data_IF_575018882769
#
_entry.id   IF_575018882769
#
_cell.length_a   1.000
_cell.length_b   1.000
_cell.length_c   1.000
_cell.angle_alpha   90.00
_cell.angle_beta   90.00
_cell.angle_gamma   90.00
#
_symmetry.space_group_name_H-M   'P 1'
#
loop_
_entity.id
_entity.type
_entity.pdbx_description
1 polymer ?
#
# COMPACT_ATOMS: atom_id res chain seq x y z
N UNK A 1 -5.32 -24.22 -18.59
CA UNK A 1 -5.98 -24.36 -17.71
C UNK A 1 -6.52 -22.89 -17.35
N UNK A 2 -7.87 -22.64 -17.59
CA UNK A 2 -8.26 -20.91 -17.08
C UNK A 2 -8.01 -21.51 -15.65
N UNK A 3 -7.54 -19.64 -14.88
CA UNK A 3 -7.59 -19.77 -13.52
C UNK A 3 -9.16 -19.33 -13.01
N UNK A 4 -9.30 -20.41 -11.92
CA UNK A 4 -10.74 -20.17 -11.65
C UNK A 4 -10.82 -18.49 -11.38
N UNK A 5 -12.37 -17.98 -11.94
CA UNK A 5 -13.16 -16.81 -12.18
C UNK A 5 -13.39 -16.25 -10.68
N UNK A 6 -12.50 -15.57 -9.87
CA UNK A 6 -12.91 -15.44 -8.57
C UNK A 6 -13.32 -13.46 -8.80
N UNK A 7 -13.95 -13.00 -8.36
CA UNK A 7 -14.89 -11.96 -7.85
C UNK A 7 -14.21 -10.55 -7.62
N UNK A 8 -14.40 -9.55 -8.07
CA UNK A 8 -13.68 -8.37 -7.96
C UNK A 8 -13.42 -8.25 -6.08
N UNK A 9 -14.37 -8.47 -5.53
CA UNK A 9 -14.44 -8.08 -3.60
C UNK A 9 -13.57 -9.06 -3.33
N UNK A 10 -13.50 -10.53 -3.75
CA UNK A 10 -12.43 -11.55 -3.47
C UNK A 10 -11.23 -11.42 -4.08
N UNK A 11 -10.75 -11.11 -5.06
CA UNK A 11 -9.48 -10.35 -5.49
C UNK A 11 -9.22 -9.24 -4.41
N UNK A 12 -9.77 -8.89 -4.44
CA UNK A 12 -9.05 -7.70 -3.04
C UNK A 12 -9.15 -7.85 -2.33
N UNK A 13 -9.97 -8.85 -1.15
CA UNK A 13 -9.83 -9.69 -0.17
C UNK A 13 -9.05 -10.58 -0.06
N UNK A 14 -8.23 -11.19 -0.87
CA UNK A 14 -7.09 -11.74 -1.43
C UNK A 14 -6.25 -11.12 -1.36
N UNK A 15 -5.71 -10.36 -2.28
CA UNK A 15 -5.33 -9.15 -2.22
C UNK A 15 -4.58 -8.93 -0.69
N UNK A 16 -5.31 -7.74 0.20
CA UNK A 16 -5.05 -7.49 1.18
C UNK A 16 -4.68 -8.78 2.79
N UNK A 17 -5.17 -10.25 2.42
CA UNK A 17 -4.78 -11.17 3.24
C UNK A 17 -3.38 -11.78 2.81
N UNK A 18 -2.74 -11.04 1.66
CA UNK A 18 -1.52 -11.93 0.74
C UNK A 18 -0.41 -11.20 1.63
N UNK A 19 0.87 -11.66 0.94
CA UNK A 19 2.32 -10.69 1.05
C UNK A 19 2.33 -10.25 -0.40
N UNK A 20 2.16 -9.07 -0.13
CA UNK A 20 2.84 -8.03 -1.01
C UNK A 20 3.92 -6.53 -0.45
N UNK A 21 4.24 -6.00 -1.67
CA UNK A 21 5.43 -4.94 -1.56
C UNK A 21 4.57 -3.87 -1.68
N UNK A 22 4.60 -2.74 -1.67
CA UNK A 22 3.92 -1.57 -1.85
C UNK A 22 4.84 -0.58 -2.12
N UNK A 23 4.86 0.04 -3.28
CA UNK A 23 6.31 0.89 -4.05
C UNK A 23 5.62 2.59 -3.74
N UNK A 24 6.46 3.29 -2.86
CA UNK A 24 6.39 4.21 -2.37
C UNK A 24 6.91 4.93 -3.79
N UNK A 25 6.70 5.53 -5.13
CA UNK A 25 7.21 6.35 -6.17
C UNK A 25 8.09 7.18 -6.08
N UNK A 26 7.37 8.47 -5.17
CA UNK A 26 7.37 9.56 -5.36
C UNK A 26 7.70 10.00 -3.45
N UNK A 27 8.29 11.35 -3.09
CA UNK A 27 8.14 11.16 -1.61
C UNK A 27 7.46 12.93 -1.72
N UNK A 28 6.24 13.35 -1.02
CA UNK A 28 5.45 13.80 -0.99
C UNK A 28 3.83 14.15 -2.43
N UNK A 29 3.35 13.54 -1.53
CA UNK A 29 1.84 13.10 -2.22
C UNK A 29 1.33 14.69 -3.03
N UNK A 30 0.73 15.27 -4.22
CA UNK A 30 0.57 16.37 -4.13
C UNK A 30 -0.98 16.57 -4.37
N UNK A 31 -1.82 15.51 -3.75
CA UNK A 31 -3.00 15.26 -3.42
C UNK A 31 -3.42 15.43 -1.72
N UNK A 32 -2.18 15.87 -1.26
CA UNK A 32 -1.95 16.27 -0.13
C UNK A 32 -3.37 15.90 1.09
N UNK A 33 -3.60 14.90 1.43
CA UNK A 33 -5.19 14.52 2.46
C UNK A 33 -5.20 15.01 3.76
N UNK A 34 -5.27 16.24 3.78
CA UNK A 34 -4.77 16.79 4.99
C UNK A 34 -5.37 16.18 6.71
N UNK A 35 -6.57 15.75 6.04
CA UNK A 35 -7.11 14.96 7.59
C UNK A 35 -6.59 13.61 7.76
N UNK A 36 -6.39 12.71 6.52
CA UNK A 36 -6.16 11.34 6.66
C UNK A 36 -4.91 11.02 6.47
N UNK A 37 -4.22 11.62 5.83
CA UNK A 37 -2.59 11.52 5.53
C UNK A 37 -1.43 12.45 5.86
N UNK A 38 -0.75 11.83 6.70
CA UNK A 38 0.55 11.98 7.55
C UNK A 38 1.76 12.29 6.37
N UNK A 39 1.44 13.19 5.46
CA UNK A 39 2.30 13.57 3.93
C UNK A 39 3.71 14.35 4.75
N UNK A 40 3.06 15.19 5.79
CA UNK A 40 3.86 16.65 6.56
C UNK A 40 4.82 15.61 7.52
N UNK A 41 4.87 14.56 8.09
CA UNK A 41 5.42 13.79 8.82
C UNK A 41 6.40 12.90 8.32
N UNK A 42 6.12 12.27 6.74
CA UNK A 42 6.63 11.31 6.03
C UNK A 42 7.66 12.18 5.19
N UNK A 43 7.50 13.46 4.77
CA UNK A 43 8.39 14.68 4.16
C UNK A 43 9.93 15.23 5.05
N UNK A 44 9.14 15.12 6.14
CA UNK A 44 10.31 15.75 7.01
C UNK A 44 11.12 14.55 7.54
N UNK A 45 10.54 13.33 7.92
CA UNK A 45 11.57 12.74 8.16
C UNK A 45 12.46 11.57 6.76
N UNK A 46 11.65 12.15 5.71
CA UNK A 46 12.41 10.99 4.92
C UNK A 46 13.84 12.18 5.03
N UNK A 47 14.12 13.36 4.97
CA UNK A 47 15.13 13.87 4.45
C UNK A 47 15.58 14.57 3.09
N UNK A 48 16.63 14.22 2.76
CA UNK A 48 17.44 14.88 1.79
C UNK A 48 18.04 13.79 0.55
N UNK A 49 17.57 12.39 0.95
CA UNK A 49 17.67 11.21 -0.46
C UNK A 49 16.72 11.35 -1.41
N UNK A 50 17.25 10.28 -2.58
CA UNK A 50 16.53 9.82 -3.39
C UNK A 50 14.82 10.33 -3.58
N UNK A 51 14.01 10.88 -3.84
CA UNK A 51 12.93 11.46 -3.72
C UNK A 51 12.17 11.11 -4.92
N UNK A 52 12.60 10.57 -6.10
CA UNK A 52 11.63 10.31 -7.00
C UNK A 52 12.46 8.40 -7.27
N UNK A 53 11.94 7.47 -7.63
CA UNK A 53 12.20 6.35 -8.20
C UNK A 53 12.58 6.29 -9.25
N UNK A 54 13.57 5.72 -9.91
CA UNK A 54 14.20 5.78 -11.01
C UNK A 54 14.00 4.32 -11.55
N UNK A 55 13.46 4.16 -12.83
CA UNK A 55 13.67 3.13 -13.30
C UNK A 55 14.24 1.89 -13.11
N UNK A 56 15.88 1.79 -13.16
CA UNK A 56 16.79 1.34 -13.26
C UNK A 56 16.87 0.97 -11.26
N UNK A 57 16.28 1.65 -10.92
CA UNK A 57 16.41 1.33 -9.13
C UNK A 57 15.44 0.32 -8.82
N UNK A 58 13.95 0.97 -9.56
CA UNK A 58 13.08 0.01 -9.15
C UNK A 58 13.62 -1.50 -9.54
N UNK A 59 14.08 -2.28 -10.76
CA UNK A 59 14.49 -2.98 -11.54
C UNK A 59 15.55 -3.85 -10.59
N UNK A 60 16.66 -3.08 -9.72
CA UNK A 60 17.36 -3.90 -8.89
C UNK A 60 16.52 -4.23 -7.82
N UNK A 61 15.79 -3.28 -7.17
CA UNK A 61 14.96 -3.70 -6.26
C UNK A 61 13.63 -5.14 -6.24
N UNK A 62 13.23 -4.75 -7.61
CA UNK A 62 12.35 -6.43 -7.81
C UNK A 62 13.23 -7.38 -7.96
N UNK A 63 14.20 -7.42 -8.66
CA UNK A 63 15.57 -8.47 -8.57
C UNK A 63 15.24 -9.42 -7.42
N UNK A 64 15.59 -8.01 -6.48
CA UNK A 64 15.55 -8.82 -5.05
C UNK A 64 13.87 -9.37 -4.41
N UNK A 65 13.01 -9.62 -4.48
CA UNK A 65 11.78 -10.18 -4.49
C UNK A 65 11.28 -11.03 -5.32
N UNK A 66 11.02 -11.97 -4.40
CA UNK A 66 10.05 -13.53 -4.75
C UNK A 66 9.09 -13.28 -5.74
N UNK A 67 8.81 -14.04 -6.74
CA UNK A 67 7.67 -13.91 -7.64
C UNK A 67 6.40 -14.30 -7.19
N UNK A 68 6.29 -14.86 -5.95
CA UNK A 68 5.32 -15.00 -5.30
C UNK A 68 4.68 -13.69 -4.15
N UNK A 69 5.42 -13.19 -4.24
CA UNK A 69 5.40 -11.61 -3.43
C UNK A 69 4.62 -10.72 -4.57
N UNK A 70 3.48 -10.04 -4.79
CA UNK A 70 2.61 -9.02 -5.29
C UNK A 70 3.25 -7.87 -5.30
N UNK A 71 3.12 -7.53 -6.67
CA UNK A 71 3.61 -5.85 -6.38
C UNK A 71 2.55 -4.84 -6.17
N UNK A 72 2.48 -3.82 -5.31
CA UNK A 72 1.74 -2.99 -5.61
C UNK A 72 2.21 -1.48 -5.51
N UNK A 73 1.65 -0.85 -6.01
CA UNK A 73 1.93 0.16 -7.02
C UNK A 73 1.02 1.65 -6.01
N UNK A 74 1.24 1.77 -4.61
CA UNK A 74 0.30 2.57 -4.23
C UNK A 74 1.05 3.53 -3.21
N UNK A 75 1.89 2.70 -1.75
CA UNK A 75 2.73 3.03 -1.00
C UNK A 75 2.37 4.50 -0.17
N UNK A 76 2.94 5.45 0.07
CA UNK A 76 3.13 6.50 0.96
C UNK A 76 2.60 7.35 -0.71
N UNK A 77 2.70 7.10 -1.11
CA UNK A 77 2.16 9.00 -2.86
C UNK A 77 1.49 8.10 -4.18
N UNK A 78 0.77 9.07 -4.81
CA UNK A 78 0.36 9.04 -5.66
C UNK A 78 1.44 8.44 -6.94
N UNK A 79 1.06 7.27 -7.79
CA UNK A 79 1.98 6.46 -8.54
C UNK A 79 2.33 7.28 -9.39
N UNK A 80 1.31 8.13 -10.13
CA UNK A 80 1.22 8.67 -11.16
C UNK A 80 1.97 10.25 -11.51
N UNK A 81 2.47 10.64 -10.01
CA UNK A 81 3.42 11.54 -10.16
C UNK A 81 5.27 11.22 -9.93
N UNK A 82 4.88 9.79 -10.50
CA UNK A 82 6.33 9.37 -11.04
C UNK A 82 6.09 9.30 -12.44
N UNK A 83 6.70 9.31 -13.84
CA UNK A 83 6.45 9.87 -14.85
C UNK A 83 7.08 8.64 -15.44
N UNK A 84 7.84 7.54 -15.01
CA UNK A 84 8.07 6.18 -15.06
C UNK A 84 7.61 5.07 -14.41
N UNK A 85 6.30 5.18 -13.89
CA UNK A 85 5.09 4.37 -13.18
C UNK A 85 4.66 2.94 -14.25
N UNK A 86 4.65 4.15 -15.25
CA UNK A 86 3.71 2.78 -16.37
C UNK A 86 4.97 1.76 -16.96
N UNK A 87 5.98 2.23 -17.28
CA UNK A 87 7.55 1.47 -17.55
C UNK A 87 7.77 0.75 -16.46
N UNK A 88 7.65 0.65 -15.01
CA UNK A 88 8.10 -0.11 -13.60
C UNK A 88 6.98 -0.95 -14.05
N UNK A 89 5.41 -0.85 -14.32
CA UNK A 89 4.28 -1.92 -14.10
C UNK A 89 4.79 -2.25 -15.35
N UNK A 90 5.10 -2.28 -16.37
CA UNK A 90 5.01 -3.21 -17.77
C UNK A 90 6.52 -4.22 -17.07
N UNK A 91 7.50 -3.32 -16.49
CA UNK A 91 8.17 -4.40 -16.22
C UNK A 91 8.06 -5.42 -15.10
N UNK A 92 7.17 -5.24 -14.15
CA UNK A 92 7.02 -5.62 -13.07
C UNK A 92 6.02 -7.00 -13.96
N UNK A 93 5.25 -6.83 -14.87
CA UNK A 93 4.66 -7.85 -15.73
C UNK A 93 5.40 -8.76 -15.89
N UNK A 94 6.41 -8.02 -17.07
CA UNK A 94 7.17 -8.67 -18.56
C UNK A 94 8.12 -9.66 -17.08
N UNK A 95 8.37 -9.60 -16.20
CA UNK A 95 9.17 -10.40 -15.24
C UNK A 95 8.14 -11.82 -14.31
N UNK A 96 6.82 -11.60 -14.91
CA UNK A 96 6.26 -12.65 -13.62
C UNK A 96 5.35 -12.57 -12.79
N UNK A 97 5.30 -11.23 -12.25
CA UNK A 97 5.24 -10.40 -11.28
C UNK A 97 3.36 -10.27 -11.41
N UNK A 98 2.57 -10.57 -10.34
CA UNK A 98 1.21 -10.01 -10.35
C UNK A 98 1.38 -8.53 -9.82
N UNK A 99 0.78 -7.28 -10.31
CA UNK A 99 0.42 -5.79 -9.90
C UNK A 99 -0.94 -6.04 -9.23
N UNK A 100 -0.85 -5.06 -8.18
CA UNK A 100 -1.58 -4.18 -8.00
C UNK A 100 -1.41 -2.58 -8.07
N UNK A 101 -2.72 -1.75 -7.98
CA UNK A 101 -2.80 -0.19 -8.26
C UNK A 101 -3.55 0.86 -7.34
N UNK A 102 -3.15 1.21 -6.23
CA UNK A 102 -4.36 2.44 -5.79
C UNK A 102 -3.54 3.50 -6.66
N UNK A 103 -4.74 4.39 -7.08
CA UNK A 103 -4.05 5.27 -7.48
C UNK A 103 -5.39 6.69 -7.73
N UNK A 104 -5.24 8.34 -7.48
CA UNK A 104 -5.84 8.92 -7.54
C UNK A 104 -6.28 9.49 -8.87
N UNK A 105 -5.32 8.94 -9.84
CA UNK A 105 -5.06 9.63 -11.25
C UNK A 105 -4.17 11.03 -11.27
N UNK A 106 -3.89 11.52 -10.00
CA UNK A 106 -3.38 12.82 -10.03
C UNK A 106 -2.09 13.01 -10.99
N UNK A 107 -1.79 13.97 -11.57
CA UNK A 107 -0.75 14.00 -12.78
C UNK A 107 -0.36 13.05 -13.71
N UNK A 108 -1.51 12.18 -13.85
CA UNK A 108 -1.62 10.98 -15.05
C UNK A 108 -1.78 12.04 -16.36
N UNK A 109 -1.02 11.85 -17.07
CA UNK A 109 -0.95 12.05 -18.51
C UNK A 109 -1.89 11.29 -19.48
N UNK A 110 -2.57 12.24 -20.47
CA UNK A 110 -3.45 10.87 -21.96
C UNK A 110 -2.04 10.04 -21.99
N UNK A 111 -1.03 9.84 -21.88
CA UNK A 111 -0.05 8.38 -22.66
C UNK A 111 -0.20 7.96 -22.02
N UNK A 112 0.05 8.12 -19.92
CA UNK A 112 0.13 7.38 -19.06
C UNK A 112 -1.52 6.50 -18.79
N UNK A 113 -2.15 7.34 -19.19
CA UNK A 113 -3.72 6.52 -19.23
C UNK A 113 -3.85 5.12 -19.93
N UNK A 114 -3.31 5.79 -22.02
CA UNK A 114 -3.05 4.67 -22.58
C UNK A 114 -2.26 3.31 -21.96
N UNK A 115 -1.13 3.50 -21.72
CA UNK A 115 -0.11 2.56 -20.93
C UNK A 115 -1.17 1.83 -19.53
N UNK A 116 -1.32 2.21 -19.37
CA UNK A 116 -2.47 1.69 -18.00
C UNK A 116 -3.69 0.87 -18.46
N UNK A 117 -4.35 1.60 -19.24
CA UNK A 117 -5.33 0.47 -20.09
C UNK A 117 -4.94 -0.73 -20.60
N UNK A 118 -3.20 -0.97 -21.15
CA UNK A 118 -2.79 -1.72 -21.77
C UNK A 118 -2.24 -3.03 -20.62
N UNK A 119 -2.70 -2.78 -19.34
CA UNK A 119 -1.79 -3.88 -18.56
C UNK A 119 -3.03 -4.43 -18.12
N UNK A 120 -2.34 -5.60 -17.30
CA UNK A 120 -3.36 -6.54 -16.54
C UNK A 120 -3.01 -6.47 -14.83
N UNK A 121 -4.24 -6.28 -14.63
CA UNK A 121 -4.52 -5.61 -12.79
C UNK A 121 -5.01 -7.10 -11.91
N UNK A 122 -4.15 -7.71 -10.63
CA UNK A 122 -4.68 -8.24 -9.37
C UNK A 122 -5.97 -7.56 -9.07
N UNK A 123 -5.54 -6.13 -8.65
CA UNK A 123 -6.85 -5.65 -8.17
C UNK A 123 -6.41 -3.85 -8.63
N UNK A 124 -7.43 -3.19 -8.54
CA UNK A 124 -7.02 -1.86 -9.07
C UNK A 124 -8.23 -0.48 -8.60
N UNK A 125 -7.35 -0.36 -8.06
CA UNK A 125 -8.28 0.69 -6.41
C UNK A 125 -8.44 2.38 -7.64
N UNK A 126 -9.62 3.12 -7.18
CA UNK A 126 -9.40 4.58 -7.71
C UNK A 126 -10.06 4.94 -6.72
N UNK A 127 -9.16 6.00 -6.51
CA UNK A 127 -9.53 7.07 -5.16
C UNK A 127 -10.11 8.67 -5.87
N UNK A 128 -11.29 8.80 -5.91
CA UNK A 128 -11.93 9.57 -6.35
C UNK A 128 -12.30 10.97 -5.58
N UNK A 129 -12.67 11.94 -5.91
CA UNK A 129 -12.38 13.08 -5.43
C UNK A 129 -13.28 13.19 -4.24
N UNK A 130 -12.86 13.60 -3.09
CA UNK A 130 -13.93 13.67 -1.60
C UNK A 130 -14.66 15.11 -1.96
N UNK A 131 -14.03 16.31 -2.35
CA UNK A 131 -14.49 17.61 -2.47
C UNK A 131 -14.56 18.51 -1.29
N UNK A 132 -13.20 17.79 -0.30
CA UNK A 132 -13.41 18.46 1.15
C UNK A 132 -12.05 18.05 2.01
N UNK A 133 -11.54 16.82 1.62
CA UNK A 133 -10.23 16.77 2.65
C UNK A 133 -8.87 16.56 1.50
N UNK A 134 -9.19 16.20 0.21
CA UNK A 134 -8.41 16.30 -0.76
C UNK A 134 -8.10 17.12 -1.57
N UNK A 135 -7.01 17.56 -2.14
CA UNK A 135 -6.40 18.26 -3.03
C UNK A 135 -6.64 17.85 -4.57
N UNK A 136 -7.60 18.12 -5.26
CA UNK A 136 -7.58 17.09 -6.40
C UNK A 136 -7.70 18.19 -7.32
N UNK A 137 -6.72 18.32 -8.46
CA UNK A 137 -6.98 19.48 -9.58
C UNK A 137 -7.56 18.70 -10.84
N UNK A 138 -9.02 19.29 -10.89
CA UNK A 138 -9.83 18.62 -11.59
C UNK A 138 -10.02 18.94 -12.58
N UNK A 139 -9.12 19.12 -13.62
CA UNK A 139 -9.06 19.73 -15.26
C UNK A 139 -9.67 18.94 -16.35
N UNK A 140 -9.99 19.17 -17.18
CA UNK A 140 -11.09 18.39 -18.30
C UNK A 140 -9.94 17.06 -18.52
N UNK A 141 -8.69 16.95 -18.79
CA UNK A 141 -7.84 16.06 -18.71
C UNK A 141 -7.48 14.77 -17.57
N UNK A 142 -7.76 15.56 -16.67
CA UNK A 142 -8.43 14.51 -15.55
C UNK A 142 -9.57 13.78 -15.49
N UNK A 143 -10.54 14.89 -15.63
CA UNK A 143 -12.31 13.81 -15.77
C UNK A 143 -12.11 12.94 -17.08
N UNK A 144 -11.72 13.07 -18.00
CA UNK A 144 -11.39 12.48 -19.42
C UNK A 144 -10.50 11.01 -19.00
N UNK A 145 -9.32 10.75 -18.21
CA UNK A 145 -8.55 9.99 -17.67
C UNK A 145 -9.44 9.03 -16.73
N UNK A 146 -10.40 9.49 -15.39
CA UNK A 146 -10.88 8.60 -14.58
C UNK A 146 -11.54 8.28 -15.58
N UNK A 147 -12.70 8.76 -16.58
CA UNK A 147 -13.99 8.22 -17.57
C UNK A 147 -13.48 6.94 -18.37
N UNK A 148 -11.99 7.04 -18.77
CA UNK A 148 -11.54 6.17 -19.72
C UNK A 148 -10.38 5.45 -18.92
N UNK A 149 -10.45 5.38 -17.48
CA UNK A 149 -9.84 4.00 -17.03
C UNK A 149 -11.30 2.99 -16.79
N UNK A 150 -12.12 4.21 -15.85
CA UNK A 150 -13.66 3.31 -15.60
C UNK A 150 -14.45 2.67 -16.54
N UNK A 151 -13.92 2.87 -17.93
CA UNK A 151 -14.82 2.04 -19.28
C UNK A 151 -13.85 0.99 -19.61
N UNK A 152 -12.37 1.34 -19.35
CA UNK A 152 -11.24 0.35 -19.74
C UNK A 152 -10.70 -0.87 -19.00
N UNK A 153 -10.61 -0.16 -17.34
CA UNK A 153 -10.24 -1.51 -17.10
C UNK A 153 -11.78 -2.35 -16.03
N UNK A 154 -11.41 -3.68 -16.03
CA UNK A 154 -12.92 -4.20 -15.53
C UNK A 154 -12.82 -4.55 -14.02
N UNK A 155 -13.47 -4.68 -13.19
CA UNK A 155 -13.68 -5.31 -11.67
C UNK A 155 -12.45 -4.11 -11.27
N UNK A 156 -12.51 -2.90 -11.16
CA UNK A 156 -12.14 -1.70 -10.35
C UNK A 156 -12.93 -1.32 -9.34
N UNK A 157 -12.57 -1.26 -8.00
CA UNK A 157 -12.78 -0.67 -7.10
C UNK A 157 -13.04 0.54 -6.45
N UNK A 158 -13.72 1.84 -5.94
CA UNK A 158 -13.93 2.61 -5.97
C UNK A 158 -13.58 3.41 -4.59
N UNK A 159 -12.90 4.33 -3.82
CA UNK A 159 -13.07 4.91 -2.70
C UNK A 159 -13.15 6.31 -2.66
N UNK A 160 -13.80 6.79 -1.77
CA UNK A 160 -13.75 8.25 -1.68
C UNK A 160 -13.46 8.34 -0.17
N UNK A 161 -12.84 9.07 0.34
CA UNK A 161 -12.02 9.39 2.39
C UNK A 161 -13.33 11.11 2.17
N UNK A 162 -14.31 10.81 2.16
CA UNK A 162 -15.28 11.78 2.79
C UNK A 162 -15.68 12.18 3.97
N UNK A 163 -16.65 12.51 4.68
CA UNK A 163 -16.51 12.43 5.94
C UNK A 163 -17.27 11.19 7.04
N UNK A 164 -17.61 10.09 5.86
CA UNK A 164 -18.24 8.97 6.13
C UNK A 164 -17.12 7.90 6.08
N UNK A 165 -15.42 7.88 5.89
CA UNK A 165 -14.26 7.62 5.85
C UNK A 165 -13.64 7.50 7.42
N UNK A 166 -13.62 6.28 7.79
CA UNK A 166 -13.25 6.08 9.02
C UNK A 166 -11.47 5.56 8.81
N UNK A 167 -10.24 6.66 9.32
CA UNK A 167 -9.35 6.55 8.97
C UNK A 167 -8.77 5.04 10.30
N UNK A 168 -7.68 5.03 9.76
CA UNK A 168 -7.02 3.81 10.86
C UNK A 168 -6.55 4.45 12.39
N UNK A 169 -6.48 5.90 12.34
CA UNK A 169 -6.07 6.58 13.17
C UNK A 169 -4.51 6.94 12.90
N UNK A 170 -4.13 6.16 11.59
CA UNK A 170 -2.54 6.50 10.91
C UNK A 170 -1.89 7.55 11.04
N UNK A 171 -2.83 9.10 11.05
CA UNK A 171 -2.21 10.16 10.77
C UNK A 171 -2.36 10.54 12.00
N UNK A 172 -3.37 10.70 13.01
CA UNK A 172 -3.06 10.92 14.34
C UNK A 172 -1.77 10.39 15.46
N UNK A 173 -1.50 9.09 15.03
CA UNK A 173 -0.01 8.03 15.21
C UNK A 173 0.99 9.15 14.74
N UNK A 174 1.09 9.29 13.70
CA UNK A 174 2.20 9.80 13.05
C UNK A 174 2.25 11.03 13.65
N UNK A 175 1.38 11.76 14.21
CA UNK A 175 1.46 13.14 14.72
C UNK A 175 1.62 13.13 16.03
N UNK A 176 1.41 12.13 16.56
CA UNK A 176 1.82 12.25 17.58
C UNK A 176 0.65 11.91 19.11
N UNK A 177 -0.67 11.59 18.15
CA UNK A 177 -1.41 11.63 19.06
C UNK A 177 -1.54 10.52 19.33
N UNK A 178 -1.44 9.54 20.77
CA UNK A 178 -1.30 8.72 20.98
C UNK A 178 -2.57 8.07 21.71
N UNK A 179 -3.61 7.19 21.12
CA UNK A 179 -4.71 6.24 22.28
C UNK A 179 -3.90 5.81 23.17
N UNK A 180 -4.52 5.24 24.01
CA UNK A 180 -4.32 4.18 25.74
C UNK A 180 -3.25 2.98 24.54
N UNK A 181 -2.40 2.64 24.74
CA UNK A 181 -1.52 1.61 24.45
C UNK A 181 -2.36 0.28 24.56
N UNK A 182 -2.35 -1.20 23.67
CA UNK A 182 -2.48 -2.26 24.32
C UNK A 182 -1.00 -3.23 24.56
N UNK A 183 -1.97 -3.41 25.41
CA UNK A 183 -0.39 -4.58 26.19
C UNK A 183 -0.56 -5.74 25.04
N UNK A 184 -1.98 -6.45 24.65
CA UNK A 184 -1.60 -7.98 24.19
C UNK A 184 -2.28 -7.56 22.67
N UNK A 185 -2.06 -8.39 21.77
CA UNK A 185 -2.92 -8.27 20.34
C UNK A 185 -1.77 -9.06 18.98
N UNK A 186 -2.20 -8.78 17.98
CA UNK A 186 -1.48 -9.69 16.70
C UNK A 186 -2.14 -9.16 15.51
N UNK A 187 -0.80 -8.70 14.83
CA UNK A 187 -0.53 -8.18 13.64
C UNK A 187 -0.72 -8.68 12.16
N UNK A 188 -1.50 -9.22 11.99
CA UNK A 188 -1.69 -10.12 10.56
C UNK A 188 -0.43 -10.26 9.36
N UNK A 189 -0.04 -9.12 9.36
CA UNK A 189 1.38 -8.53 8.81
C UNK A 189 2.26 -9.66 9.22
N UNK A 190 2.73 -9.84 10.60
CA UNK A 190 3.70 -10.83 10.71
C UNK A 190 3.88 -12.16 9.94
N UNK A 191 2.52 -12.61 10.01
CA UNK A 191 2.61 -13.96 8.86
C UNK A 191 2.33 -13.80 7.20
N UNK A 192 1.82 -12.87 7.22
CA UNK A 192 1.97 -12.11 5.69
C UNK A 192 2.75 -10.65 5.67
N UNK A 193 4.01 -10.58 5.14
CA UNK A 193 4.26 -9.16 5.24
C UNK A 193 3.89 -8.05 4.50
N UNK A 194 3.62 -6.65 4.61
CA UNK A 194 3.27 -5.64 4.05
C UNK A 194 4.27 -4.81 3.91
N UNK A 195 5.36 -4.63 3.23
CA UNK A 195 6.34 -3.78 3.34
C UNK A 195 5.68 -2.83 2.54
N UNK A 196 6.67 -1.21 3.06
CA UNK A 196 6.64 -0.15 2.36
C UNK A 196 8.14 0.23 1.58
N UNK A 197 7.98 0.00 0.10
CA UNK A 197 9.74 0.32 -0.28
C UNK A 197 9.53 1.79 -0.88
N UNK A 198 10.32 2.82 -0.10
CA UNK A 198 11.09 4.21 -0.44
C UNK A 198 11.61 3.92 -2.35
N UNK A 199 11.34 5.49 -2.73
CA UNK A 199 12.65 5.66 -3.29
C UNK A 199 13.63 4.90 -3.46
N UNK A 200 14.39 5.51 -2.48
CA UNK A 200 16.02 5.20 -1.82
C UNK A 200 16.23 3.87 -1.76
N UNK A 201 15.35 2.78 -1.84
CA UNK A 201 15.44 1.53 -1.60
C UNK A 201 15.15 1.04 -0.33
N UNK A 202 15.03 2.07 1.04
CA UNK A 202 14.84 2.03 2.31
C UNK A 202 13.36 0.75 2.41
N UNK A 203 13.14 0.14 3.47
CA UNK A 203 12.06 -0.89 3.34
C UNK A 203 11.53 -0.75 4.65
N UNK A 204 10.04 -0.33 4.64
CA UNK A 204 9.92 0.22 6.51
C UNK A 204 8.96 -0.91 6.12
N UNK A 205 8.52 -1.46 7.73
CA UNK A 205 7.96 -2.47 8.21
C UNK A 205 6.04 -2.36 7.82
N UNK A 206 5.65 -0.92 7.38
CA UNK A 206 4.41 -1.53 7.46
C UNK A 206 3.75 0.21 6.87
N UNK A 207 2.57 -0.32 6.26
CA UNK A 207 2.13 1.21 6.19
C UNK A 207 1.50 2.10 7.18
N UNK A 208 1.38 1.95 8.42
CA UNK A 208 1.32 2.82 9.25
C UNK A 208 2.85 3.65 9.66
N UNK A 209 4.09 3.32 8.92
CA UNK A 209 5.19 3.82 9.51
C UNK A 209 5.21 5.25 8.44
N UNK A 210 4.95 5.83 8.62
CA UNK A 210 4.97 7.89 8.22
C UNK A 210 6.15 8.16 8.45
N UNK A 211 6.73 8.27 10.28
CA UNK A 211 7.59 8.74 10.76
C UNK A 211 8.78 7.75 9.93
N UNK A 212 8.79 6.76 9.47
CA UNK A 212 10.14 5.86 9.26
C UNK A 212 11.18 5.67 10.60
N UNK A 213 10.60 5.28 11.70
CA UNK A 213 10.67 5.06 12.58
C UNK A 213 11.35 3.67 12.44
N UNK A 214 10.77 2.41 11.64
CA UNK A 214 10.92 1.02 11.77
C UNK A 214 11.79 0.53 10.08
N UNK A 215 12.79 1.29 9.61
CA UNK A 215 13.70 0.59 8.51
C UNK A 215 13.88 -0.61 8.46
N UNK A 216 13.75 -1.82 8.12
CA UNK A 216 13.95 -2.88 7.71
C UNK A 216 15.67 -2.84 7.36
N UNK A 217 15.98 -2.67 6.45
CA UNK A 217 16.90 -2.40 5.82
C UNK A 217 16.80 -1.73 3.99
N UNK A 218 17.46 -2.18 3.13
CA UNK A 218 17.09 -1.67 1.81
C UNK A 218 17.32 -2.45 0.80
N UNK A 219 16.01 -2.73 -0.34
CA UNK A 219 16.21 -3.61 -1.21
C UNK A 219 16.82 -3.62 -2.52
N UNK A 220 18.16 -2.26 -2.36
CA UNK A 220 19.15 -1.95 -3.48
C UNK A 220 20.34 -3.25 -3.35
N UNK A 221 20.50 -3.44 -2.09
CA UNK A 221 21.40 -4.65 -1.43
C UNK A 221 20.97 -5.74 -0.27
N UNK A 222 19.80 -5.86 -0.34
CA UNK A 222 19.43 -6.77 0.66
C UNK A 222 18.27 -7.65 0.37
N UNK A 223 18.39 -8.88 0.03
CA UNK A 223 17.01 -9.69 -0.47
C UNK A 223 15.91 -9.54 0.38
N UNK A 224 14.66 -9.81 0.11
CA UNK A 224 13.73 -10.03 1.03
C UNK A 224 13.23 -10.47 1.84
N UNK A 225 14.03 -11.91 1.56
CA UNK A 225 13.54 -12.93 2.75
C UNK A 225 14.35 -12.84 3.63
N UNK A 226 15.64 -12.30 3.58
CA UNK A 226 16.05 -11.77 4.64
C UNK A 226 15.82 -10.00 5.99
N UNK A 227 15.44 -9.68 4.94
CA UNK A 227 13.91 -8.63 5.68
C UNK A 227 12.96 -9.48 5.96
N UNK A 228 12.88 -10.32 5.66
CA UNK A 228 11.38 -11.16 6.03
C UNK A 228 11.34 -11.58 7.59
N UNK A 229 13.03 -11.93 7.84
CA UNK A 229 14.00 -12.99 8.90
C UNK A 229 13.96 -12.07 9.90
N UNK A 230 14.62 -10.94 9.37
CA UNK A 230 14.87 -9.67 10.42
C UNK A 230 13.66 -8.92 10.86
N UNK A 231 12.19 -9.45 10.44
CA UNK A 231 11.41 -8.21 10.44
C UNK A 231 10.17 -9.22 11.56
N UNK A 232 10.27 -10.76 10.76
CA UNK A 232 9.08 -11.67 12.07
C UNK A 232 10.65 -11.71 13.01
N UNK A 233 11.69 -11.46 13.52
CA UNK A 233 12.24 -11.39 14.69
C UNK A 233 12.32 -10.19 15.68
N UNK A 234 11.87 -8.64 15.01
CA UNK A 234 11.47 -7.49 15.97
C UNK A 234 9.67 -7.19 15.91
N UNK A 235 8.81 -7.77 15.29
CA UNK A 235 7.67 -7.64 15.39
C UNK A 235 7.19 -7.48 16.81
N UNK A 236 7.59 -8.02 17.93
CA UNK A 236 7.22 -8.14 19.00
C UNK A 236 7.13 -7.03 19.55
N UNK A 237 8.09 -6.19 19.55
CA UNK A 237 8.74 -4.67 20.04
C UNK A 237 8.69 -3.42 19.32
N UNK A 238 7.74 -3.50 18.22
CA UNK A 238 7.92 -2.45 17.71
C UNK A 238 6.60 -1.52 18.48
N UNK A 239 7.22 -0.37 19.15
CA UNK A 239 6.02 0.14 19.89
C UNK A 239 5.00 1.01 18.89
N UNK A 240 5.13 1.23 18.15
CA UNK A 240 4.16 1.78 17.08
C UNK A 240 3.07 1.20 17.21
N UNK A 241 3.30 -0.36 17.12
CA UNK A 241 2.07 -1.55 17.33
C UNK A 241 1.50 -1.50 17.99
N UNK A 242 1.76 -1.28 19.83
CA UNK A 242 0.69 -1.02 20.64
C UNK A 242 -0.37 0.14 20.47
N UNK A 243 -0.42 0.93 19.54
CA UNK A 243 -1.59 2.58 19.16
C UNK A 243 -1.96 1.86 18.10
N UNK A 244 -1.87 0.74 16.72
CA UNK A 244 -2.07 0.35 16.52
C UNK A 244 -3.73 -0.10 15.90
N UNK A 245 -4.94 0.78 15.42
CA UNK A 245 -6.13 0.26 15.07
C UNK A 245 -6.24 -1.27 14.62
N UNK A 246 -5.49 -1.54 13.87
CA UNK A 246 -5.30 -2.99 12.98
C UNK A 246 -4.58 -3.78 14.01
N UNK A 247 -3.74 -3.88 15.39
CA UNK A 247 -3.88 -4.91 15.90
C UNK A 247 -4.46 -5.59 17.17
N UNK A 248 -5.32 -6.47 16.16
CA UNK A 248 -6.29 -7.36 16.95
C UNK A 248 -5.96 -7.58 18.43
N UNK A 249 -6.99 -6.96 19.45
CA UNK A 249 -7.08 -7.50 20.55
C UNK A 249 -7.40 -8.81 20.75
N UNK A 250 -6.86 -9.78 21.50
CA UNK A 250 -7.33 -11.04 21.81
C UNK A 250 -9.01 -10.67 22.32
N UNK A 251 -9.12 -10.11 23.06
CA UNK A 251 -10.87 -9.68 23.82
C UNK A 251 -12.08 -9.87 22.75
N UNK A 252 -11.63 -8.94 21.60
CA UNK A 252 -12.43 -9.56 20.37
C UNK A 252 -12.79 -10.35 19.56
N UNK A 253 -11.46 -11.06 19.15
CA UNK A 253 -11.31 -12.37 18.54
C UNK A 253 -10.64 -13.06 19.15
N UNK A 254 -11.45 -14.90 18.76
CA UNK A 254 -11.00 -15.69 19.56
C UNK A 254 -10.05 -16.49 17.91
N UNK A 255 -8.76 -16.65 18.18
CA UNK A 255 -7.63 -17.02 17.31
C UNK A 255 -7.94 -19.22 17.52
N UNK A 256 -7.52 -19.03 16.57
CA UNK A 256 -8.01 -20.86 15.82
C UNK A 256 -7.37 -21.30 15.21
N UNK A 257 -6.62 -22.77 14.99
CA UNK A 257 -6.11 -23.21 14.02
C UNK A 257 -6.45 -24.18 13.47
N UNK A 258 -6.77 -24.08 12.53
CA UNK A 258 -7.33 -25.40 10.99
C UNK A 258 -6.97 -25.92 10.05
N UNK A 259 -6.17 -26.92 10.67
CA UNK A 259 -4.84 -27.28 9.66
C UNK A 259 -3.55 -26.55 9.10
N UNK A 260 -3.06 -26.47 10.31
CA UNK A 260 -1.74 -25.28 10.15
C UNK A 260 -2.18 -23.68 9.97
N UNK A 261 -3.13 -23.89 9.57
CA UNK A 261 -3.86 -22.21 9.10
C UNK A 261 -4.51 -21.34 10.09
N UNK A 262 -3.96 -20.27 10.72
CA UNK A 262 -4.54 -19.34 11.65
C UNK A 262 -5.86 -18.61 10.86
N UNK A 263 -6.91 -18.93 12.07
CA UNK A 263 -7.87 -18.07 11.81
C UNK A 263 -8.69 -17.54 12.62
N UNK A 264 -9.64 -16.10 12.76
CA UNK A 264 -9.85 -15.35 13.78
C UNK A 264 -11.57 -15.18 13.40
N UNK A 265 -12.26 -15.60 14.49
CA UNK A 265 -13.33 -15.05 14.82
C UNK A 265 -13.71 -13.81 15.96
N UNK A 266 -14.79 -12.87 14.79
CA UNK A 266 -15.07 -11.70 15.51
C UNK A 266 -15.90 -12.09 16.66
N UNK A 267 -16.02 -11.89 17.73
CA UNK A 267 -17.24 -11.77 18.87
C UNK A 267 -17.97 -11.31 18.97
N UNK A 268 -17.83 -9.89 18.38
CA UNK A 268 -18.58 -8.69 18.04
C UNK A 268 -19.65 -9.05 17.10
N UNK A 269 -20.27 -10.02 16.13
CA UNK A 269 -20.95 -9.94 15.19
C UNK A 269 -22.02 -10.96 15.77
N UNK A 270 -22.30 -11.72 16.77
CA UNK A 270 -23.37 -12.35 17.82
C UNK A 270 -23.40 -12.28 18.96
N UNK A 271 -23.18 -10.69 19.38
CA UNK A 271 -23.79 -10.36 20.56
C UNK A 271 -24.97 -9.21 20.20
#
# INVERSE_FOLDING_TARGET
MGSEQMSAGDRANNFYSSEYVEFTLAIGCPVNCHKYCPQEVLVRNYGKATRMMSLNSFKTMLSNIPKKVMIDFSGFCEPCVNPSFTDMAKHALKEGYRIHVATTLQGASNQTVKDMLALKYEGFVLHLPDGRYSNFSLTDEYKENVFRIMQGIPNIQYITMNDLFISNERENLCRGILPKPRKVGFCRKTANPQFVIMPDGRVQTCDMDFKLEYTLGNLLDTPYEALVKKFRSKQPSLSMCHYCKKYYSLDRYLIYTVAGKLGYFNKSKWM
#
